data_IF_724274647921
#
_entry.id   IF_724274647921
#
_cell.length_a   1.000
_cell.length_b   1.000
_cell.length_c   1.000
_cell.angle_alpha   90.00
_cell.angle_beta   90.00
_cell.angle_gamma   90.00
#
_symmetry.space_group_name_H-M   'P 1'
#
loop_
_entity.id
_entity.type
_entity.pdbx_description
1 polymer ?
#
# COMPACT_ATOMS: atom_id res chain seq x y z
N UNK A 1 8.65 35.10 4.31
CA UNK A 1 9.61 34.01 3.63
C UNK A 1 10.38 32.80 3.78
N UNK A 2 9.74 32.04 3.97
CA UNK A 2 10.88 30.71 4.00
C UNK A 2 10.62 30.34 2.73
N UNK A 3 11.91 30.33 2.16
CA UNK A 3 12.77 29.96 0.93
C UNK A 3 12.60 28.37 0.91
N UNK A 4 11.79 28.13 1.07
CA UNK A 4 12.18 25.64 0.73
C UNK A 4 12.54 25.70 -0.25
N UNK A 5 14.01 25.16 -0.17
CA UNK A 5 15.00 24.54 -1.29
C UNK A 5 14.29 23.44 -2.27
N UNK A 6 13.55 23.55 -2.87
CA UNK A 6 12.54 22.95 -3.34
C UNK A 6 13.64 21.96 -5.14
N UNK A 7 14.41 22.69 -5.48
CA UNK A 7 15.65 22.23 -5.93
C UNK A 7 16.36 21.04 -5.64
N UNK A 8 16.71 20.50 -4.23
CA UNK A 8 17.44 19.17 -3.78
C UNK A 8 16.11 18.37 -3.38
N UNK A 9 15.31 18.66 -3.25
CA UNK A 9 14.08 17.14 -2.66
C UNK A 9 13.82 16.60 -3.96
N UNK A 10 13.43 17.33 -5.32
CA UNK A 10 13.01 16.97 -6.56
C UNK A 10 14.12 15.83 -6.72
N UNK A 11 15.43 15.60 -6.35
CA UNK A 11 16.28 15.27 -7.11
C UNK A 11 16.50 13.97 -6.29
N UNK A 12 16.31 13.74 -5.36
CA UNK A 12 15.91 12.72 -4.23
C UNK A 12 14.99 11.75 -4.19
N UNK A 13 13.81 13.00 -4.86
CA UNK A 13 12.66 12.15 -4.67
C UNK A 13 12.43 11.57 -6.06
N UNK A 14 13.28 11.97 -7.17
CA UNK A 14 13.40 11.16 -8.87
C UNK A 14 14.20 9.88 -8.58
N UNK A 15 15.01 9.69 -7.26
CA UNK A 15 15.87 8.39 -6.93
C UNK A 15 14.84 7.37 -6.36
N UNK A 16 13.68 7.78 -5.62
CA UNK A 16 12.61 6.96 -5.34
C UNK A 16 11.23 6.45 -5.52
N UNK A 17 11.53 6.43 -7.16
CA UNK A 17 10.45 6.21 -8.07
C UNK A 17 10.21 4.48 -8.10
N UNK A 18 9.36 4.54 -8.54
CA UNK A 18 9.28 2.91 -9.41
C UNK A 18 8.20 2.70 -10.12
N UNK A 19 8.29 2.58 -11.40
CA UNK A 19 7.53 2.06 -12.58
C UNK A 19 6.38 0.95 -12.66
N UNK A 20 5.23 1.03 -11.94
CA UNK A 20 4.43 -0.13 -12.00
C UNK A 20 3.80 -0.43 -13.36
N UNK A 21 3.93 -1.98 -13.70
CA UNK A 21 3.73 -2.26 -15.07
C UNK A 21 4.84 -1.29 -15.98
N UNK A 22 5.68 -0.53 -15.68
CA UNK A 22 6.70 -0.09 -16.78
C UNK A 22 5.90 1.41 -16.95
N UNK A 23 4.97 1.65 -16.80
CA UNK A 23 4.46 2.89 -17.53
C UNK A 23 3.92 3.84 -16.43
N UNK A 24 3.56 3.50 -15.27
CA UNK A 24 3.07 4.07 -13.76
C UNK A 24 3.83 4.55 -12.93
N UNK A 25 4.69 5.67 -13.13
CA UNK A 25 5.95 5.99 -12.22
C UNK A 25 4.62 6.45 -10.74
N UNK A 26 5.37 5.65 -9.62
CA UNK A 26 4.82 6.02 -8.21
C UNK A 26 6.12 6.21 -7.21
N UNK A 27 6.40 7.59 -6.70
CA UNK A 27 7.00 7.46 -5.50
C UNK A 27 6.91 5.90 -4.45
N UNK A 28 8.13 5.55 -3.96
CA UNK A 28 8.33 4.78 -3.45
C UNK A 28 7.34 4.49 -1.56
N UNK A 29 6.98 6.01 -1.63
CA UNK A 29 6.24 6.10 -0.37
C UNK A 29 5.44 6.43 -0.64
N UNK A 30 4.37 5.36 -0.95
CA UNK A 30 2.70 5.93 -0.65
C UNK A 30 2.24 5.92 0.58
N UNK A 31 0.65 6.03 0.27
CA UNK A 31 -0.26 6.55 1.56
C UNK A 31 -1.35 4.95 1.89
N UNK A 32 -1.44 3.97 2.94
CA UNK A 32 -2.32 3.29 3.00
C UNK A 32 -3.59 4.24 3.56
N UNK A 33 -4.37 4.32 2.80
CA UNK A 33 -5.95 4.41 3.62
C UNK A 33 -6.86 4.24 4.33
N UNK A 34 -6.36 2.92 4.62
CA UNK A 34 -7.51 1.97 5.49
C UNK A 34 -7.88 2.93 6.61
N UNK A 35 -6.87 3.61 7.10
CA UNK A 35 -7.72 4.09 8.41
C UNK A 35 -8.86 5.21 8.49
N UNK A 36 -8.94 5.67 7.39
CA UNK A 36 -9.85 6.78 6.90
C UNK A 36 -11.09 6.03 6.67
N UNK A 37 -11.80 5.21 7.71
CA UNK A 37 -12.94 4.89 7.39
C UNK A 37 -13.75 4.44 9.12
N UNK A 38 -15.12 4.50 9.37
CA UNK A 38 -14.97 3.99 11.00
C UNK A 38 -14.68 2.77 11.79
N UNK A 39 -14.46 3.36 12.99
CA UNK A 39 -13.09 2.47 13.56
C UNK A 39 -14.09 2.37 14.75
N UNK A 40 -14.32 0.53 15.59
CA UNK A 40 -13.36 -0.24 15.44
C UNK A 40 -13.87 -0.71 13.99
N UNK A 41 -13.00 -1.53 13.49
CA UNK A 41 -13.55 -3.02 12.57
C UNK A 41 -13.39 -2.16 11.35
N UNK A 42 -13.15 -0.95 10.47
CA UNK A 42 -12.90 -0.56 9.63
C UNK A 42 -14.41 -0.66 8.91
N UNK A 43 -15.22 -0.16 9.37
CA UNK A 43 -16.85 -0.22 8.98
C UNK A 43 -17.45 1.30 9.28
N UNK A 44 -18.27 1.68 8.01
CA UNK A 44 -18.81 2.82 8.31
C UNK A 44 -18.08 4.09 7.72
N UNK A 45 -18.33 5.13 7.46
CA UNK A 45 -17.59 6.53 7.42
C UNK A 45 -16.96 6.68 8.22
N UNK A 46 -15.33 7.73 7.60
CA UNK A 46 -14.72 7.73 8.52
C UNK A 46 -15.67 9.14 9.48
N UNK A 47 -15.17 9.36 10.78
CA UNK A 47 -16.15 9.93 11.49
C UNK A 47 -15.24 11.75 11.34
N UNK A 48 -14.24 12.28 11.43
CA UNK A 48 -13.89 12.96 10.71
C UNK A 48 -13.64 13.15 9.59
N UNK A 49 -14.71 13.23 8.95
CA UNK A 49 -14.62 13.08 7.25
C UNK A 49 -13.69 14.70 6.56
N UNK A 50 -14.07 15.90 6.92
CA UNK A 50 -12.99 16.59 6.52
C UNK A 50 -11.75 16.66 6.98
N UNK A 51 -11.10 16.13 8.09
CA UNK A 51 -10.25 15.76 8.76
C UNK A 51 -8.95 14.71 7.70
N UNK A 52 -10.03 14.02 7.65
CA UNK A 52 -9.21 12.56 6.51
C UNK A 52 -9.01 13.20 5.34
N UNK A 53 -10.10 14.61 4.34
CA UNK A 53 -9.82 14.79 3.30
C UNK A 53 -8.72 15.99 3.13
N UNK A 54 -8.54 16.69 4.63
CA UNK A 54 -7.12 17.73 4.35
C UNK A 54 -5.85 16.78 4.88
N UNK A 55 -6.09 15.34 5.18
CA UNK A 55 -5.11 14.45 5.05
C UNK A 55 -4.43 14.21 4.05
N UNK A 56 -5.44 13.56 3.26
CA UNK A 56 -5.00 13.32 1.91
C UNK A 56 -4.53 14.38 1.11
N UNK A 57 -5.17 15.19 1.18
CA UNK A 57 -4.18 16.81 0.09
C UNK A 57 -3.40 16.73 0.45
N UNK A 58 -3.08 17.04 2.33
CA UNK A 58 -1.70 17.33 3.08
C UNK A 58 -0.47 16.02 2.20
N UNK A 59 -1.12 14.87 2.17
CA UNK A 59 -0.06 13.44 1.41
C UNK A 59 0.44 14.28 0.38
N UNK A 60 -0.78 14.65 -1.04
CA UNK A 60 0.02 14.85 -1.85
C UNK A 60 0.89 16.18 -2.07
N UNK A 61 0.32 17.10 -1.04
CA UNK A 61 1.42 18.32 -1.41
C UNK A 61 2.74 17.98 -0.97
N UNK A 62 2.97 16.95 0.20
CA UNK A 62 3.84 16.29 0.60
C UNK A 62 4.81 15.25 -0.61
N UNK A 63 4.33 15.29 -1.74
CA UNK A 63 4.73 14.87 -3.24
C UNK A 63 4.28 13.02 -2.71
N UNK A 64 3.51 12.50 -2.06
CA UNK A 64 2.53 11.26 -2.40
C UNK A 64 1.97 11.63 -3.54
N UNK A 65 1.98 10.28 -4.67
CA UNK A 65 1.27 9.90 -5.62
C UNK A 65 0.96 8.57 -5.27
N UNK A 66 0.73 7.77 -5.16
CA UNK A 66 0.32 6.63 -4.71
C UNK A 66 -0.46 6.73 -3.49
N UNK A 67 -1.52 6.15 -3.54
CA UNK A 67 -2.78 5.59 -2.76
C UNK A 67 -3.61 4.54 -2.74
N UNK A 68 -2.89 3.51 -1.34
CA UNK A 68 -3.75 2.36 -1.64
C UNK A 68 -5.38 2.24 -0.47
N UNK A 69 -5.60 1.85 -1.32
CA UNK A 69 -7.51 1.73 -0.79
C UNK A 69 -7.93 -0.24 -0.98
N UNK A 70 -9.04 -0.28 -0.76
CA UNK A 70 -10.05 -1.13 -0.94
C UNK A 70 -11.40 -1.39 -0.92
N UNK A 71 -12.12 -2.27 -2.08
CA UNK A 71 -13.73 -2.25 -1.67
C UNK A 71 -14.25 -2.67 -0.34
N UNK A 72 -13.72 -3.35 0.72
CA UNK A 72 -14.24 -3.95 1.76
C UNK A 72 -13.87 -2.94 3.04
N UNK A 73 -13.10 -1.23 2.45
CA UNK A 73 -12.93 -0.21 3.52
C UNK A 73 -13.74 0.42 3.91
N UNK A 74 -14.65 0.29 4.89
CA UNK A 74 -16.11 1.13 5.27
C UNK A 74 -17.25 0.96 5.14
N UNK A 75 -17.71 -0.16 4.47
CA UNK A 75 -17.80 -0.74 2.44
C UNK A 75 -17.37 0.59 1.83
N UNK A 76 -16.81 0.68 1.18
CA UNK A 76 -17.12 1.79 0.09
C UNK A 76 -16.86 3.64 0.67
N UNK A 77 -16.75 3.59 2.14
CA UNK A 77 -16.63 4.73 2.36
C UNK A 77 -15.25 5.29 2.26
N UNK A 78 -14.19 4.23 2.49
CA UNK A 78 -12.84 4.99 2.21
C UNK A 78 -12.60 5.40 0.56
N UNK A 79 -13.17 4.43 -0.32
CA UNK A 79 -13.11 5.16 -2.12
C UNK A 79 -13.66 6.41 -1.92
N UNK A 80 -14.94 6.96 -1.24
CA UNK A 80 -15.54 7.71 -1.51
C UNK A 80 -14.97 9.57 -0.39
N UNK A 81 -14.10 8.95 0.00
CA UNK A 81 -13.36 10.03 0.92
C UNK A 81 -12.31 10.65 -0.20
N UNK A 82 -11.73 9.36 -0.34
CA UNK A 82 -10.43 9.72 -1.87
C UNK A 82 -10.81 10.26 -2.69
N UNK A 83 -11.96 10.05 -3.25
CA UNK A 83 -12.75 10.69 -4.63
C UNK A 83 -13.31 12.28 -3.96
N UNK A 84 -13.23 12.40 -2.87
CA UNK A 84 -13.98 13.64 -2.14
C UNK A 84 -12.89 14.67 -2.36
N UNK A 85 -11.71 14.02 -1.85
CA UNK A 85 -10.02 15.01 -1.59
C UNK A 85 -9.86 14.86 -2.87
N UNK A 86 -9.58 14.15 -3.77
CA UNK A 86 -8.62 14.14 -5.02
C UNK A 86 -8.86 13.96 -6.21
N UNK A 87 -10.74 13.95 -6.48
CA UNK A 87 -11.00 13.76 -7.54
C UNK A 87 -10.85 15.69 -8.15
N UNK A 88 -10.50 15.77 -9.69
CA UNK A 88 -10.30 14.35 -10.58
C UNK A 88 -8.78 13.91 -10.73
N UNK A 89 -8.19 13.38 -9.55
CA UNK A 89 -6.60 13.19 -9.54
C UNK A 89 -6.24 14.16 -10.28
N UNK A 90 -5.43 15.20 -10.25
CA UNK A 90 -4.49 15.62 -10.89
C UNK A 90 -3.08 15.69 -10.23
N UNK A 91 -2.13 15.96 -11.05
CA UNK A 91 -0.78 15.86 -11.00
C UNK A 91 0.13 14.62 -10.55
N UNK A 92 -0.56 13.21 -11.60
CA UNK A 92 -0.27 12.02 -11.73
C UNK A 92 -0.16 11.22 -9.85
N UNK A 93 -1.24 11.49 -9.53
CA UNK A 93 -1.91 10.62 -8.68
C UNK A 93 -2.24 9.32 -8.84
N UNK A 94 -1.62 8.36 -8.60
CA UNK A 94 -2.07 7.15 -9.11
C UNK A 94 -3.43 6.48 -7.79
N UNK A 95 -4.20 5.84 -7.61
CA UNK A 95 -4.86 4.98 -6.89
C UNK A 95 -5.27 3.60 -6.90
N UNK A 96 -4.32 2.93 -5.91
CA UNK A 96 -4.49 1.48 -6.59
C UNK A 96 -5.73 1.01 -5.37
N UNK A 97 -6.61 0.01 -5.66
CA UNK A 97 -7.73 -0.46 -4.78
C UNK A 97 -7.81 -2.11 -5.37
N UNK A 98 -8.71 -2.52 -4.54
CA UNK A 98 -8.85 -4.23 -4.57
C UNK A 98 -10.32 -4.53 -4.29
N UNK A 99 -10.42 -5.74 -5.06
CA UNK A 99 -12.19 -6.45 -5.00
C UNK A 99 -11.57 -7.99 -4.25
N UNK A 100 -12.57 -8.94 -4.70
CA UNK A 100 -12.30 -10.22 -3.56
C UNK A 100 -12.19 -10.25 -2.15
N UNK A 101 -13.04 -9.20 -1.63
CA UNK A 101 -13.27 -9.05 -0.28
C UNK A 101 -14.49 -8.99 -0.36
N UNK A 102 -15.27 -9.35 0.59
CA UNK A 102 -17.07 -8.43 1.15
C UNK A 102 -16.69 -8.52 2.28
N UNK A 103 -17.14 -7.15 2.69
CA UNK A 103 -17.41 -6.81 4.20
C UNK A 103 -18.86 -6.23 4.01
N UNK A 104 -19.74 -7.16 5.21
CA UNK A 104 -21.11 -7.07 5.14
C UNK A 104 -21.68 -6.46 6.76
N UNK A 105 -20.65 -6.63 7.51
CA UNK A 105 -20.94 -6.26 9.07
C UNK A 105 -19.06 -5.87 9.27
N UNK A 106 -19.40 -5.28 10.62
CA UNK A 106 -18.65 -5.00 10.99
C UNK A 106 -16.78 -6.11 11.69
N UNK A 107 -17.83 -7.26 11.86
CA UNK A 107 -17.37 -8.26 12.05
C UNK A 107 -17.66 -9.14 10.79
N UNK A 108 -18.06 -9.37 9.77
CA UNK A 108 -18.43 -9.94 8.69
C UNK A 108 -17.41 -9.57 7.26
N UNK A 109 -16.33 -10.54 7.60
CA UNK A 109 -15.55 -10.25 6.18
C UNK A 109 -15.53 -11.64 5.71
N UNK A 110 -15.24 -12.05 4.65
CA UNK A 110 -14.82 -12.70 3.82
C UNK A 110 -14.50 -12.63 2.51
N UNK A 111 -13.70 -13.90 2.03
CA UNK A 111 -13.22 -13.93 -0.03
C UNK A 111 -14.34 -13.60 -0.63
N UNK A 112 -14.48 -13.47 -1.88
CA UNK A 112 -15.65 -13.39 -2.69
C UNK A 112 -14.91 -13.18 -4.06
N UNK A 113 -14.10 -14.41 -4.26
CA UNK A 113 -13.22 -14.42 -5.57
C UNK A 113 -13.51 -14.82 -6.85
N UNK A 114 -15.36 -14.92 -7.14
CA UNK A 114 -15.73 -15.35 -8.00
C UNK A 114 -16.07 -14.21 -9.31
N UNK A 115 -15.79 -14.47 -10.41
CA UNK A 115 -15.58 -13.33 -11.39
C UNK A 115 -16.73 -12.79 -11.56
N UNK A 116 -18.34 -12.68 -11.41
CA UNK A 116 -19.18 -11.60 -11.11
C UNK A 116 -19.26 -11.30 -10.14
N UNK A 117 -18.59 -11.76 -8.87
CA UNK A 117 -18.44 -10.54 -7.58
C UNK A 117 -17.18 -9.29 -8.09
N UNK A 118 -16.18 -10.07 -8.60
CA UNK A 118 -15.04 -9.38 -9.11
C UNK A 118 -15.26 -8.32 -10.12
N UNK A 119 -16.29 -8.56 -10.98
CA UNK A 119 -17.08 -7.34 -12.13
C UNK A 119 -17.76 -6.18 -11.08
N UNK A 120 -18.72 -6.46 -10.75
CA UNK A 120 -19.55 -6.10 -9.66
C UNK A 120 -18.26 -5.18 -8.58
N UNK A 121 -17.32 -5.38 -7.82
CA UNK A 121 -16.77 -5.07 -7.13
C UNK A 121 -15.90 -3.66 -7.94
N UNK A 122 -15.34 -4.21 -9.29
CA UNK A 122 -14.47 -3.18 -9.62
C UNK A 122 -15.31 -1.96 -10.33
N UNK A 123 -16.75 -2.35 -10.63
CA UNK A 123 -18.05 -1.22 -11.51
C UNK A 123 -17.98 -0.35 -10.15
N UNK A 124 -18.64 -0.92 -9.20
CA UNK A 124 -18.78 0.06 -7.73
C UNK A 124 -17.45 0.71 -7.41
N UNK A 125 -16.18 0.19 -7.45
CA UNK A 125 -14.74 1.17 -7.22
C UNK A 125 -14.80 2.42 -8.09
N UNK A 126 -14.78 2.15 -9.09
CA UNK A 126 -14.98 2.76 -10.78
C UNK A 126 -16.05 4.13 -10.17
N UNK A 127 -17.22 3.53 -10.18
CA UNK A 127 -18.18 4.84 -9.51
C UNK A 127 -17.81 5.42 -8.30
N UNK A 128 -17.33 4.69 -7.05
CA UNK A 128 -17.04 5.63 -6.30
C UNK A 128 -15.65 6.36 -6.05
N UNK A 129 -15.10 5.96 -6.57
CA UNK A 129 -13.32 6.95 -6.63
C UNK A 129 -13.81 7.89 -8.06
N UNK A 130 -14.76 7.89 -8.87
CA UNK A 130 -15.08 8.57 -10.08
C UNK A 130 -13.90 8.28 -10.98
N UNK A 131 -13.71 7.63 -11.23
CA UNK A 131 -12.53 6.96 -12.41
C UNK A 131 -13.02 5.90 -14.23
N UNK A 132 -12.92 6.31 -14.48
CA UNK A 132 -13.58 5.80 -15.95
C UNK A 132 -12.19 4.42 -15.87
N UNK A 133 -10.98 4.73 -15.26
CA UNK A 133 -10.40 3.19 -15.51
C UNK A 133 -9.34 3.27 -13.81
N UNK A 134 -9.18 2.43 -13.18
CA UNK A 134 -8.32 2.30 -12.24
C UNK A 134 -7.28 1.91 -12.61
N UNK A 135 -5.97 2.94 -12.15
CA UNK A 135 -4.75 2.72 -12.29
C UNK A 135 -4.22 1.16 -11.98
N UNK A 136 -4.21 0.54 -10.86
CA UNK A 136 -3.90 -0.48 -10.40
C UNK A 136 -5.07 -1.08 -9.43
N UNK A 137 -5.37 -2.41 -10.22
CA UNK A 137 -6.59 -3.30 -9.36
C UNK A 137 -6.21 -4.44 -8.68
N UNK A 138 -6.57 -4.93 -7.34
CA UNK A 138 -5.44 -6.07 -6.87
C UNK A 138 -6.82 -7.01 -6.36
N UNK A 139 -6.59 -8.32 -6.35
CA UNK A 139 -6.96 -9.44 -6.03
C UNK A 139 -6.65 -9.16 -4.51
N UNK A 140 -7.98 -8.82 -3.78
CA UNK A 140 -7.34 -8.76 -2.23
C UNK A 140 -7.26 -9.88 -1.33
N UNK A 141 -7.43 -10.86 -2.01
CA UNK A 141 -7.07 -12.42 -1.39
C UNK A 141 -7.95 -13.32 -2.24
N UNK A 142 -6.92 -14.42 -2.41
CA UNK A 142 -7.65 -15.78 -3.10
C UNK A 142 -8.75 -16.32 -2.18
N UNK A 143 -9.53 -16.86 -3.25
CA UNK A 143 -10.87 -17.41 -2.27
C UNK A 143 -10.69 -18.81 -2.12
N UNK A 144 -10.81 -19.63 -1.04
CA UNK A 144 -10.16 -21.21 -1.14
C UNK A 144 -11.74 -21.75 -1.74
N UNK A 145 -13.35 -21.39 -2.23
CA UNK A 145 -14.03 -21.58 -2.85
C UNK A 145 -14.02 -21.26 -3.65
N UNK A 146 -12.83 -20.65 -4.83
CA UNK A 146 -13.04 -20.49 -6.65
C UNK A 146 -11.78 -20.84 -6.90
N UNK A 147 -11.37 -21.96 -8.06
CA UNK A 147 -10.42 -21.99 -8.74
C UNK A 147 -9.49 -20.40 -8.56
N UNK A 148 -8.65 -20.68 -8.34
CA UNK A 148 -7.41 -19.04 -8.43
C UNK A 148 -7.64 -18.76 -9.66
N UNK A 149 -7.47 -19.69 -11.06
CA UNK A 149 -7.29 -19.15 -12.02
C UNK A 149 -8.70 -18.44 -12.65
N UNK A 150 -9.80 -19.00 -12.29
CA UNK A 150 -11.00 -18.05 -12.56
C UNK A 150 -11.07 -16.69 -11.92
N UNK A 151 -10.19 -16.59 -10.95
CA UNK A 151 -10.34 -15.00 -10.09
C UNK A 151 -9.39 -13.99 -11.09
N UNK A 152 -8.31 -14.87 -11.48
CA UNK A 152 -7.65 -14.11 -11.98
C UNK A 152 -7.53 -13.73 -13.79
N UNK A 153 -8.33 -14.89 -14.16
CA UNK A 153 -9.31 -14.78 -15.40
C UNK A 153 -9.99 -13.16 -15.96
N UNK A 154 -10.90 -13.03 -14.44
CA UNK A 154 -11.35 -11.86 -14.47
C UNK A 154 -11.05 -10.57 -14.40
N UNK A 155 -9.89 -10.64 -13.59
CA UNK A 155 -9.07 -9.90 -13.74
C UNK A 155 -8.40 -9.30 -15.15
N UNK A 156 -7.91 -10.23 -15.80
CA UNK A 156 -7.17 -10.15 -17.48
C UNK A 156 -8.85 -9.82 -18.21
N UNK A 157 -10.11 -9.76 -17.52
CA UNK A 157 -10.86 -10.00 -18.69
C UNK A 157 -11.81 -8.03 -18.23
N UNK A 158 -11.49 -7.52 -16.86
CA UNK A 158 -11.48 -6.10 -16.71
C UNK A 158 -10.64 -5.57 -16.93
N UNK A 159 -9.37 -6.36 -17.39
CA UNK A 159 -8.01 -5.10 -18.04
C UNK A 159 -8.39 -5.01 -19.22
N UNK A 160 -9.13 -6.54 -19.95
CA UNK A 160 -8.95 -6.34 -21.60
C UNK A 160 -10.17 -5.16 -21.90
N UNK A 161 -11.10 -5.15 -21.29
CA UNK A 161 -12.02 -3.65 -21.65
C UNK A 161 -11.96 -2.59 -21.32
N UNK A 162 -10.67 -2.52 -20.45
CA UNK A 162 -10.37 -1.01 -20.56
C UNK A 162 -10.70 -0.87 -19.12
N UNK A 163 -11.15 -1.37 -18.03
CA UNK A 163 -11.83 -0.80 -16.54
C UNK A 163 -10.46 -0.87 -15.90
N UNK A 164 -9.81 -1.87 -15.77
CA UNK A 164 -8.79 -1.72 -14.95
C UNK A 164 -7.10 -1.52 -16.11
N UNK A 165 -6.10 -0.94 -15.73
CA UNK A 165 -5.11 -0.68 -16.20
C UNK A 165 -3.80 -2.11 -15.79
N UNK A 166 -3.57 -1.85 -14.86
CA UNK A 166 -2.94 -3.14 -13.91
C UNK A 166 -3.24 -3.79 -13.23
N UNK A 167 -2.93 -5.35 -13.13
CA UNK A 167 -3.59 -5.70 -12.55
C UNK A 167 -2.13 -6.14 -10.99
N UNK A 168 -2.66 -6.33 -9.77
CA UNK A 168 -2.15 -6.73 -8.95
C UNK A 168 -2.55 -8.07 -7.80
N UNK A 169 -1.89 -8.91 -7.21
CA UNK A 169 -2.02 -9.47 -6.37
C UNK A 169 -2.06 -9.30 -4.51
N UNK A 170 -2.78 -9.81 -4.23
CA UNK A 170 -2.26 -9.95 -2.69
C UNK A 170 -2.70 -11.15 -2.06
N UNK A 171 -1.63 -11.18 -0.89
CA UNK A 171 -2.30 -12.70 0.08
C UNK A 171 -1.45 -14.11 -0.80
N UNK A 172 -1.04 -14.16 -1.51
CA UNK A 172 -0.76 -14.83 -2.43
C UNK A 172 0.66 -15.64 -2.24
N UNK A 173 1.23 -16.83 -2.37
CA UNK A 173 2.33 -16.95 -2.57
C UNK A 173 2.92 -17.12 -4.05
N UNK A 174 4.35 -17.74 -4.09
CA UNK A 174 5.51 -17.88 -5.57
C UNK A 174 4.46 -18.12 -6.54
N UNK A 175 3.99 -19.58 -6.21
CA UNK A 175 2.90 -20.76 -7.04
C UNK A 175 1.94 -19.69 -7.79
N UNK A 176 1.30 -19.19 -6.83
CA UNK A 176 0.29 -18.43 -7.49
C UNK A 176 0.61 -17.39 -8.13
N UNK A 177 1.63 -16.35 -7.90
CA UNK A 177 2.11 -15.43 -8.57
C UNK A 177 2.40 -16.15 -10.51
N UNK A 178 3.25 -17.13 -10.17
CA UNK A 178 3.09 -17.88 -11.30
C UNK A 178 2.30 -18.44 -12.28
N UNK A 179 1.61 -18.52 -11.61
CA UNK A 179 -0.21 -19.28 -12.10
C UNK A 179 -0.58 -18.37 -12.61
N UNK A 180 -0.58 -16.71 -11.83
CA UNK A 180 -1.37 -15.47 -12.24
C UNK A 180 -0.61 -15.33 -13.94
N UNK A 181 0.49 -15.01 -13.67
CA UNK A 181 1.78 -14.70 -15.20
C UNK A 181 1.27 -15.79 -16.21
N UNK A 182 0.69 -17.00 -15.98
CA UNK A 182 0.27 -17.10 -17.25
C UNK A 182 -0.79 -17.10 -17.59
N UNK A 183 -1.57 -16.16 -17.23
CA UNK A 183 -3.05 -15.83 -17.09
C UNK A 183 -3.40 -14.09 -17.98
N UNK A 184 -2.15 -13.77 -16.96
CA UNK A 184 -2.34 -11.78 -17.33
C UNK A 184 -0.76 -11.49 -16.55
N UNK A 185 -0.33 -10.19 -16.98
CA UNK A 185 1.06 -9.55 -16.64
C UNK A 185 0.67 -9.08 -15.35
N UNK A 186 1.08 -10.02 -13.89
CA UNK A 186 1.20 -9.12 -13.15
C UNK A 186 2.48 -8.24 -12.54
N UNK A 187 1.66 -6.59 -11.97
CA UNK A 187 2.61 -5.41 -11.82
C UNK A 187 2.51 -4.95 -10.21
N UNK A 188 1.83 -5.59 -9.56
CA UNK A 188 2.08 -6.28 -8.26
C UNK A 188 1.62 -7.04 -7.36
N UNK A 189 2.50 -7.22 -6.11
CA UNK A 189 2.01 -7.89 -4.90
C UNK A 189 2.10 -7.47 -3.74
N UNK A 190 0.73 -7.65 -3.15
CA UNK A 190 1.05 -6.72 -1.85
C UNK A 190 1.14 -8.03 -0.73
N UNK A 191 1.43 -8.54 -0.26
CA UNK A 191 1.62 -9.29 1.63
C UNK A 191 2.22 -8.53 2.63
N UNK A 192 1.98 -9.55 3.54
CA UNK A 192 2.25 -9.52 4.80
C UNK A 192 3.96 -9.16 5.11
N UNK A 193 4.27 -7.61 4.88
CA UNK A 193 6.24 -7.71 5.56
C UNK A 193 6.65 -6.86 5.90
N UNK A 194 7.39 -6.45 7.20
CA UNK A 194 7.85 -5.54 7.78
C UNK A 194 9.50 -6.52 8.56
N UNK A 195 9.59 -5.88 9.26
CA UNK A 195 10.79 -5.89 10.19
C UNK A 195 10.94 -7.15 11.41
N UNK A 196 9.68 -7.42 11.47
CA UNK A 196 9.61 -8.30 12.30
C UNK A 196 8.70 -9.64 11.36
N UNK A 197 8.60 -9.30 10.55
CA UNK A 197 8.04 -10.44 9.82
C UNK A 197 8.23 -10.49 8.21
N UNK A 198 9.29 -11.00 8.50
CA UNK A 198 10.45 -11.34 6.98
C UNK A 198 9.97 -12.84 6.35
N UNK A 199 9.01 -13.75 6.29
CA UNK A 199 8.60 -14.94 5.77
C UNK A 199 8.36 -15.19 4.77
N UNK A 200 7.73 -13.77 4.04
CA UNK A 200 7.98 -13.29 2.38
C UNK A 200 9.32 -12.92 1.65
N UNK A 201 10.68 -12.89 1.94
CA UNK A 201 11.55 -12.73 1.50
C UNK A 201 11.94 -13.43 0.30
N UNK A 202 11.17 -14.46 -0.14
CA UNK A 202 11.16 -15.26 -1.56
C UNK A 202 10.57 -14.22 -2.22
N UNK A 203 9.26 -14.04 -1.74
CA UNK A 203 8.37 -13.12 -2.70
C UNK A 203 8.70 -11.96 -3.07
N UNK A 204 9.54 -11.14 -2.03
CA UNK A 204 10.43 -9.98 -2.57
C UNK A 204 11.47 -10.03 -3.52
N UNK A 205 11.90 -10.81 -3.53
CA UNK A 205 13.33 -11.23 -3.95
C UNK A 205 12.76 -11.50 -5.72
N UNK A 206 11.58 -12.18 -5.92
CA UNK A 206 11.35 -13.15 -6.94
C UNK A 206 10.33 -11.30 -7.90
N UNK A 207 9.78 -10.68 -6.71
CA UNK A 207 9.25 -9.43 -7.08
C UNK A 207 10.08 -8.37 -7.99
N UNK A 208 11.65 -8.27 -7.23
CA UNK A 208 12.61 -7.64 -7.27
C UNK A 208 13.40 -8.10 -8.61
N UNK A 209 13.64 -9.71 -9.16
CA UNK A 209 14.05 -9.96 -10.15
C UNK A 209 12.82 -9.95 -11.52
N UNK A 210 11.99 -9.45 -11.61
CA UNK A 210 10.55 -9.92 -12.36
C UNK A 210 10.03 -8.08 -12.55
N UNK A 211 10.65 -7.45 -11.83
CA UNK A 211 9.72 -5.80 -12.20
C UNK A 211 8.62 -5.69 -11.59
N UNK A 212 7.99 -6.39 -10.65
CA UNK A 212 7.15 -6.35 -10.17
C UNK A 212 7.21 -5.59 -8.88
N UNK A 213 6.04 -5.12 -8.25
CA UNK A 213 6.02 -3.61 -7.40
C UNK A 213 5.54 -4.88 -6.18
N UNK A 214 6.32 -4.63 -5.03
CA UNK A 214 6.45 -5.28 -4.22
C UNK A 214 5.59 -4.51 -2.78
N UNK A 215 4.47 -4.38 -2.12
CA UNK A 215 3.73 -3.77 -1.32
C UNK A 215 3.93 -4.48 -0.15
N UNK A 216 4.14 -3.82 0.78
CA UNK A 216 4.47 -4.29 2.08
C UNK A 216 2.78 -3.93 2.96
N UNK A 217 2.07 -4.76 3.21
CA UNK A 217 1.13 -4.16 4.22
C UNK A 217 1.74 -4.64 5.78
N UNK A 218 0.89 -3.82 6.59
CA UNK A 218 1.70 -3.71 7.96
C UNK A 218 3.33 -3.37 8.25
N UNK A 219 3.77 -2.08 7.27
CA UNK A 219 5.00 -2.12 7.26
C UNK A 219 5.48 -1.64 8.46
N UNK A 220 4.93 -1.20 9.37
CA UNK A 220 5.27 -0.70 11.44
C UNK A 220 5.04 -1.98 12.07
N UNK A 221 4.77 -3.42 12.07
CA UNK A 221 4.62 -4.07 12.55
C UNK A 221 3.06 -3.69 13.32
N UNK A 222 2.65 -3.15 13.65
CA UNK A 222 1.15 -2.55 13.95
C UNK A 222 0.37 -3.68 14.07
N UNK A 223 -0.43 -4.01 15.12
CA UNK A 223 -1.69 -5.13 14.49
C UNK A 223 -2.20 -4.37 14.00
N UNK A 224 -2.94 -4.59 12.47
CA UNK A 224 -3.15 -3.57 11.83
C UNK A 224 -5.30 -3.50 12.25
N UNK A 225 -5.42 -3.68 13.10
CA UNK A 225 -7.10 -3.74 14.19
C UNK A 225 -6.65 -3.28 14.76
N UNK A 226 -5.67 -3.05 15.70
CA UNK A 226 -5.80 -2.39 17.12
C UNK A 226 -5.28 -0.60 16.79
N UNK A 227 -6.21 0.17 16.95
CA UNK A 227 -6.38 1.57 17.12
C UNK A 227 -5.05 1.88 18.28
N UNK A 228 -3.88 2.77 17.67
CA UNK A 228 -2.76 3.69 18.38
C UNK A 228 -1.82 1.89 19.25
N UNK A 229 -2.09 0.82 18.76
CA UNK A 229 -0.98 0.24 19.32
C UNK A 229 0.58 0.28 19.10
N UNK A 230 1.21 0.77 19.62
CA UNK A 230 3.04 1.36 20.16
C UNK A 230 3.20 -0.17 19.13
N UNK A 231 4.44 0.16 18.36
CA UNK A 231 5.28 -0.73 17.81
C UNK A 231 5.81 -1.59 19.54
N UNK A 232 5.67 -3.33 19.17
CA UNK A 232 5.79 -4.23 20.28
C UNK A 232 6.85 -3.84 20.74
N UNK A 233 7.02 -3.99 22.04
CA UNK A 233 8.19 -3.64 22.79
C UNK A 233 9.24 -5.14 22.74
N UNK A 234 9.33 -5.25 21.78
CA UNK A 234 9.96 -6.46 21.87
C UNK A 234 11.81 -6.47 21.26
N UNK A 235 12.80 -7.16 21.50
CA UNK A 235 14.59 -7.20 21.24
C UNK A 235 14.54 -6.39 19.73
N UNK A 236 13.83 -6.46 18.80
CA UNK A 236 13.55 -6.02 17.35
C UNK A 236 13.17 -4.37 17.52
N UNK A 237 12.32 -4.10 17.79
CA UNK A 237 11.75 -2.54 18.33
C UNK A 237 12.93 -2.29 19.19
N UNK A 238 14.18 -2.58 19.82
CA UNK A 238 14.80 -2.01 20.52
C UNK A 238 15.77 -1.60 19.43
N UNK A 239 16.30 -2.71 18.67
CA UNK A 239 16.98 -2.49 17.33
C UNK A 239 16.83 -1.16 16.83
N UNK A 240 15.52 -1.15 16.11
CA UNK A 240 15.10 -0.08 15.66
C UNK A 240 15.19 0.98 16.16
N UNK A 241 14.77 0.94 17.94
CA UNK A 241 15.46 2.66 18.48
C UNK A 241 16.38 2.96 18.70
N UNK A 242 17.48 1.94 18.55
CA UNK A 242 18.84 1.99 19.00
C UNK A 242 19.66 2.65 18.23
N UNK A 243 18.86 2.15 16.45
CA UNK A 243 19.46 2.87 15.63
C UNK A 243 18.99 4.58 14.89
N UNK A 244 17.76 4.12 15.17
CA UNK A 244 17.00 5.88 15.43
C UNK A 244 17.44 6.35 16.04
N UNK A 245 17.86 6.14 17.13
CA UNK A 245 18.81 7.41 18.27
C UNK A 245 20.29 8.09 17.53
N UNK A 246 20.60 7.20 17.06
CA UNK A 246 22.03 7.54 16.52
C UNK A 246 22.04 8.34 14.96
N UNK A 247 21.17 8.59 14.27
CA UNK A 247 20.30 8.94 12.89
C UNK A 247 19.76 10.01 13.16
N UNK A 248 19.40 10.02 14.40
CA UNK A 248 17.94 11.01 14.90
C UNK A 248 16.77 11.02 14.24
N UNK A 249 16.44 9.90 14.48
CA UNK A 249 14.79 9.13 13.94
C UNK A 249 14.47 8.71 14.55
N UNK A 250 12.77 8.44 14.31
CA UNK A 250 12.30 7.67 15.17
C UNK A 250 11.89 6.06 14.96
N UNK A 251 11.99 4.91 15.69
CA UNK A 251 11.85 3.93 15.22
C UNK A 251 11.20 3.40 14.09
N UNK A 252 10.02 3.83 13.89
CA UNK A 252 8.90 3.50 12.81
C UNK A 252 9.54 4.44 11.58
N UNK A 253 10.52 5.17 11.63
CA UNK A 253 11.42 5.94 10.38
C UNK A 253 12.21 4.86 10.01
N UNK A 254 12.90 4.42 10.73
CA UNK A 254 13.70 3.43 10.80
C UNK A 254 13.61 2.31 10.06
N UNK A 255 12.18 1.66 10.22
CA UNK A 255 11.91 0.48 10.21
C UNK A 255 11.08 0.73 8.22
N UNK A 256 10.19 1.92 7.95
CA UNK A 256 10.41 2.61 6.69
C UNK A 256 11.48 2.20 5.71
N UNK A 257 12.70 2.88 6.19
CA UNK A 257 13.87 3.11 5.57
C UNK A 257 14.22 1.88 5.26
N UNK A 258 14.45 0.96 6.14
CA UNK A 258 14.74 -0.35 6.09
C UNK A 258 14.27 -1.49 5.35
N UNK A 259 12.81 -1.09 5.08
CA UNK A 259 11.66 -1.58 4.21
C UNK A 259 12.46 -0.84 2.73
N UNK A 260 12.06 0.17 2.52
CA UNK A 260 12.99 0.32 1.18
C UNK A 260 14.35 0.47 1.16
N UNK A 261 15.43 0.44 1.24
CA UNK A 261 16.59 -0.54 1.48
C UNK A 261 16.29 -2.00 1.58
N UNK A 262 15.46 -2.82 1.57
CA UNK A 262 15.44 -4.10 1.27
C UNK A 262 15.08 -4.45 0.22
N UNK A 263 14.59 -3.50 -0.80
CA UNK A 263 14.31 -3.90 -2.31
C UNK A 263 14.00 -2.64 -2.84
N UNK A 264 14.64 -2.38 -4.42
CA UNK A 264 14.09 -1.44 -4.74
C UNK A 264 12.50 -1.29 -5.84
N UNK A 265 12.19 -2.60 -5.68
CA UNK A 265 10.96 -2.86 -6.16
C UNK A 265 9.96 -2.45 -5.00
N UNK A 266 10.01 -2.49 -3.46
CA UNK A 266 9.39 -1.99 -2.06
C UNK A 266 8.30 -0.43 -2.30
N UNK A 267 7.48 -0.92 -2.12
CA UNK A 267 6.65 0.47 -2.34
C UNK A 267 6.06 0.19 -0.84
N UNK A 268 6.11 1.35 0.36
CA UNK A 268 5.42 1.64 1.13
C UNK A 268 4.63 2.16 1.35
N UNK A 269 3.32 1.51 1.90
CA UNK A 269 2.47 1.98 2.36
C UNK A 269 1.97 2.58 3.68
N UNK A 270 2.54 3.12 4.29
CA UNK A 270 2.00 3.62 5.72
C UNK A 270 1.12 4.19 6.13
N UNK A 271 -0.31 3.69 6.86
CA UNK A 271 -1.64 4.21 6.79
C UNK A 271 -1.28 5.08 8.13
N UNK A 272 -1.97 6.28 8.17
CA UNK A 272 -2.13 7.02 9.73
C UNK A 272 -3.36 7.70 9.50
N UNK A 273 -3.68 8.41 10.73
CA UNK A 273 -5.01 9.43 10.27
C UNK A 273 -4.34 10.81 11.21
N UNK A 274 -2.84 10.50 11.72
CA UNK A 274 -2.54 11.65 12.19
C UNK A 274 -1.61 12.79 10.98
N UNK A 275 -1.60 14.14 10.93
CA UNK A 275 -0.67 14.91 10.12
C UNK A 275 0.93 14.73 10.59
N UNK A 276 1.23 15.18 11.85
CA UNK A 276 2.60 14.90 12.51
C UNK A 276 3.06 13.48 11.78
N UNK A 277 2.40 12.23 11.95
CA UNK A 277 2.93 10.79 11.82
C UNK A 277 2.95 10.81 10.14
N UNK A 278 2.15 11.44 9.32
CA UNK A 278 1.90 11.62 7.71
C UNK A 278 3.35 11.80 7.49
N UNK A 279 4.07 13.18 8.19
CA UNK A 279 5.37 13.92 7.85
C UNK A 279 6.03 13.10 8.62
N UNK A 280 6.33 12.70 9.24
CA UNK A 280 6.93 11.76 10.07
C UNK A 280 7.55 10.05 8.87
N UNK A 281 6.20 9.57 8.79
CA UNK A 281 6.27 8.35 7.32
C UNK A 281 6.95 8.96 6.43
N UNK A 282 6.46 9.93 5.70
CA UNK A 282 7.24 10.28 4.23
C UNK A 282 8.92 11.25 4.25
N UNK A 283 9.04 11.56 5.31
CA UNK A 283 10.74 11.35 5.84
C UNK A 283 11.33 10.48 5.78
N UNK A 284 11.12 9.47 5.96
CA UNK A 284 11.36 8.13 6.25
C UNK A 284 12.26 7.96 4.71
N UNK A 285 11.64 8.23 3.39
CA UNK A 285 12.39 8.31 2.29
C UNK A 285 13.39 8.74 2.08
N UNK A 286 13.65 9.36 3.07
CA UNK A 286 15.14 10.42 2.63
C UNK A 286 16.19 9.91 3.55
N UNK A 287 15.91 9.14 4.73
CA UNK A 287 16.87 8.45 5.59
C UNK A 287 17.67 7.45 4.32
N UNK A 288 19.04 7.75 5.22
CA UNK A 288 20.36 6.84 4.79
C UNK A 288 20.91 6.03 5.71
N UNK A 289 20.31 4.47 5.85
CA UNK A 289 21.04 3.77 6.67
C UNK A 289 22.21 3.21 5.91
N UNK A 290 23.11 3.55 7.22
CA UNK A 290 24.80 2.80 6.95
C UNK A 290 25.13 1.31 6.79
N UNK A 291 25.86 1.11 5.97
CA UNK A 291 26.06 -0.36 5.86
C UNK A 291 26.38 -1.14 7.76
N UNK A 292 26.56 -0.32 8.29
CA UNK A 292 26.84 -1.04 9.89
C UNK A 292 25.29 -0.59 10.39
N UNK A 293 24.30 0.44 10.22
CA UNK A 293 23.16 0.06 10.50
C UNK A 293 22.00 -0.94 10.26
N UNK A 294 22.58 -0.99 8.92
CA UNK A 294 21.89 -2.49 7.75
C UNK A 294 21.92 -3.47 8.48
N UNK A 295 23.24 -3.77 8.70
CA UNK A 295 24.03 -5.23 9.31
C UNK A 295 23.34 -4.98 10.18
N UNK A 296 23.39 -4.49 11.57
CA UNK A 296 22.78 -4.65 12.63
C UNK A 296 21.20 -4.47 12.74
N UNK A 297 20.53 -4.33 11.97
CA UNK A 297 19.22 -4.07 11.61
C UNK A 297 18.83 -5.83 10.68
N UNK A 298 19.28 -6.14 9.65
CA UNK A 298 19.36 -7.67 9.56
C UNK A 298 20.03 -8.87 10.74
N UNK A 299 20.51 -8.80 11.49
CA UNK A 299 20.75 -9.89 12.15
C UNK A 299 19.34 -10.79 12.82
N UNK A 300 19.13 -11.71 12.09
CA UNK A 300 17.74 -12.34 12.50
C UNK A 300 18.38 -13.34 13.95
N UNK A 301 16.93 -12.80 15.02
CA UNK A 301 17.55 -13.26 16.31
C UNK A 301 16.87 -14.46 16.52
#
# INVERSE_FOLDING_TARGET
MLDFNWGIHLIDLMKSTFNIGGDLPVFRLGYGAMRLCGQPGNFGPYPEWEAGKRLLLKAVELGVNFIDTAHPYGPGYNEEIIADALAPYTGGVVVATKGGVEKTAQDRVFADGKPESLRRFCDASLKRLRLQQIDLYQLHKPDPEVPFAESVGALSQLRDAGKIRHVGLSNVGLEQIREAEGIVPVCSVQNRYNFEERGDDPVVDYCEANGIAYLPWGPLAAKPFAPGAPLADNSDASRLAAVGRRIGATAGQVALAWLLARSPSIIVIPGTTCPKHLEENIKAASLKLSSEDLAELNVVG
#
